data_IF_730922760603
#
_entry.id   IF_730922760603
#
_cell.length_a   1.000
_cell.length_b   1.000
_cell.length_c   1.000
_cell.angle_alpha   90.00
_cell.angle_beta   90.00
_cell.angle_gamma   90.00
#
_symmetry.space_group_name_H-M   'P 1'
#
loop_
_entity.id
_entity.type
_entity.pdbx_description
1 polymer ?
#
# COMPACT_ATOMS: atom_id res chain seq x y z
N UNK A 1 10.22 9.67 -22.97
CA UNK A 1 9.65 9.64 -22.41
C UNK A 1 8.49 10.03 -21.97
N UNK A 2 8.25 10.10 -22.19
CA UNK A 2 7.46 9.78 -22.09
C UNK A 2 6.45 10.88 -21.23
N UNK A 3 6.05 10.69 -20.64
CA UNK A 3 5.21 10.69 -19.21
C UNK A 3 4.88 12.40 -19.02
N UNK A 4 5.34 13.18 -20.10
CA UNK A 4 5.30 15.21 -19.83
C UNK A 4 3.84 15.19 -19.87
N UNK A 5 2.57 13.69 -20.09
CA UNK A 5 1.64 13.82 -20.75
C UNK A 5 0.98 12.90 -18.84
N UNK A 6 1.87 12.69 -18.01
CA UNK A 6 1.49 11.89 -16.80
C UNK A 6 0.00 12.65 -16.05
N UNK A 7 -0.86 11.83 -16.34
CA UNK A 7 -1.93 12.84 -15.50
C UNK A 7 -2.09 12.25 -14.04
N UNK A 8 -2.14 13.02 -12.96
CA UNK A 8 -2.28 12.26 -11.36
C UNK A 8 -3.74 12.51 -10.93
N UNK A 9 -4.44 10.87 -11.08
CA UNK A 9 -5.83 10.86 -10.23
C UNK A 9 -5.92 11.68 -8.96
N UNK A 10 -7.18 12.12 -9.06
CA UNK A 10 -8.03 13.08 -8.34
C UNK A 10 -8.64 12.35 -7.31
N UNK A 11 -8.96 11.32 -7.10
CA UNK A 11 -9.88 10.03 -6.65
C UNK A 11 -9.24 8.98 -6.56
N UNK A 12 -9.94 8.43 -5.37
CA UNK A 12 -9.32 7.26 -4.68
C UNK A 12 -9.26 6.32 -6.15
N UNK A 13 -8.33 5.38 -6.87
CA UNK A 13 -8.50 4.62 -7.67
C UNK A 13 -7.91 3.47 -8.02
N UNK A 14 -8.30 1.87 -7.26
CA UNK A 14 -7.35 0.47 -7.12
C UNK A 14 -6.91 0.32 -8.41
N UNK A 15 -8.06 0.97 -9.63
CA UNK A 15 -7.37 0.31 -11.05
C UNK A 15 -6.79 0.55 -11.64
N UNK A 16 -5.49 1.82 -10.58
CA UNK A 16 -4.29 2.36 -11.38
C UNK A 16 -3.49 1.37 -10.97
N UNK A 17 -3.34 0.10 -9.99
CA UNK A 17 -2.44 -0.57 -9.79
C UNK A 17 -2.61 -1.09 -11.09
N UNK A 18 -1.40 -1.48 -11.26
CA UNK A 18 -0.56 -2.29 -12.32
C UNK A 18 0.38 -3.83 -11.96
N UNK A 19 0.38 -5.20 -12.09
CA UNK A 19 0.77 -5.85 -11.96
C UNK A 19 1.87 -6.69 -13.26
N UNK A 20 3.10 -6.97 -13.02
CA UNK A 20 3.91 -8.19 -13.69
C UNK A 20 4.41 -9.47 -13.39
N UNK A 21 4.44 -10.42 -14.01
CA UNK A 21 5.26 -11.74 -13.50
C UNK A 21 6.01 -11.86 -12.65
N UNK A 22 6.24 -12.09 -11.49
CA UNK A 22 7.31 -12.65 -11.28
C UNK A 22 8.36 -13.36 -11.95
N UNK A 23 10.25 -12.67 -12.33
CA UNK A 23 10.80 -13.48 -13.16
C UNK A 23 11.56 -14.51 -11.96
N UNK A 24 11.13 -14.28 -10.60
CA UNK A 24 12.25 -15.63 -9.77
C UNK A 24 11.17 -16.20 -9.01
N UNK A 25 10.90 -17.68 -9.86
CA UNK A 25 9.81 -17.98 -9.16
C UNK A 25 10.49 -19.53 -8.20
N UNK A 26 11.74 -19.48 -8.02
CA UNK A 26 12.48 -20.58 -7.86
C UNK A 26 13.04 -20.23 -6.09
N UNK A 27 12.61 -19.14 -5.50
CA UNK A 27 13.22 -18.74 -4.47
C UNK A 27 12.21 -17.41 -3.92
N UNK A 28 12.21 -17.64 -2.64
CA UNK A 28 11.58 -16.49 -1.83
C UNK A 28 12.40 -15.40 -1.41
N UNK A 29 11.86 -14.47 -1.77
CA UNK A 29 12.24 -13.21 -1.04
C UNK A 29 11.40 -11.54 -1.19
N UNK A 30 12.01 -10.66 -0.17
CA UNK A 30 11.03 -9.60 0.44
C UNK A 30 11.22 -8.23 -0.71
N UNK A 31 10.11 -7.96 -0.88
CA UNK A 31 9.87 -6.78 -1.93
C UNK A 31 9.76 -5.21 -0.65
N UNK A 32 10.41 -4.21 -0.91
CA UNK A 32 10.14 -3.22 0.28
C UNK A 32 9.83 -2.22 -0.66
N UNK A 33 8.64 -1.36 -0.19
CA UNK A 33 8.54 0.05 -0.60
C UNK A 33 8.61 0.81 0.26
N UNK A 34 9.35 1.90 0.50
CA UNK A 34 9.15 3.03 1.31
C UNK A 34 8.45 4.22 0.39
N UNK A 35 7.48 4.41 1.11
CA UNK A 35 6.56 5.64 0.09
C UNK A 35 5.93 6.84 1.57
N UNK A 36 6.97 7.90 1.21
CA UNK A 36 7.27 8.75 2.38
C UNK A 36 6.16 10.15 2.31
N UNK A 37 5.44 9.97 1.43
CA UNK A 37 5.09 11.27 0.80
C UNK A 37 3.75 10.92 0.67
N UNK A 38 2.87 9.73 1.40
CA UNK A 38 1.51 9.53 1.49
C UNK A 38 0.65 10.95 1.91
N UNK A 39 -0.44 11.54 0.99
CA UNK A 39 -1.04 12.13 1.88
C UNK A 39 -2.74 12.28 1.54
N UNK A 40 -3.48 12.54 2.55
CA UNK A 40 -5.31 12.15 2.61
C UNK A 40 -5.62 13.32 3.29
N UNK A 41 -7.00 13.27 3.66
CA UNK A 41 -7.89 14.14 4.36
C UNK A 41 -8.41 14.04 5.88
N UNK A 42 -8.18 14.41 6.36
CA UNK A 42 -8.99 14.12 7.67
C UNK A 42 -10.64 14.08 7.44
N UNK A 43 -11.34 13.15 7.77
CA UNK A 43 -12.96 12.68 7.42
C UNK A 43 -13.84 13.64 8.23
N UNK A 44 -12.92 14.19 9.24
CA UNK A 44 -13.82 15.42 10.10
C UNK A 44 -13.10 16.79 9.87
N UNK A 45 -11.95 17.22 9.32
CA UNK A 45 -11.99 18.49 9.32
C UNK A 45 -11.92 19.01 7.86
N UNK A 46 -11.16 17.70 7.02
CA UNK A 46 -10.98 17.79 5.88
C UNK A 46 -9.21 18.52 5.31
N UNK A 47 -8.72 18.73 6.82
CA UNK A 47 -7.23 18.96 6.43
C UNK A 47 -6.20 17.64 5.73
N UNK A 48 -5.21 18.14 5.48
CA UNK A 48 -4.51 17.20 4.89
C UNK A 48 -3.70 16.35 5.90
N UNK A 49 -3.53 15.19 5.83
CA UNK A 49 -2.86 14.01 7.21
C UNK A 49 -1.75 13.59 5.98
N UNK A 50 -0.32 13.14 6.83
CA UNK A 50 0.80 12.88 5.88
C UNK A 50 1.17 11.95 6.60
N UNK A 51 1.97 10.93 6.16
CA UNK A 51 2.16 9.22 6.25
C UNK A 51 3.45 8.72 5.29
N UNK A 52 4.17 8.56 6.48
CA UNK A 52 4.67 7.28 5.38
C UNK A 52 4.38 6.12 5.47
N UNK A 53 4.15 5.44 4.47
CA UNK A 53 3.78 3.96 4.40
C UNK A 53 4.85 3.02 3.46
N UNK A 54 4.96 2.08 4.89
CA UNK A 54 5.93 0.80 4.34
C UNK A 54 5.06 -0.33 3.67
N UNK A 55 5.72 -0.87 3.18
CA UNK A 55 5.12 -1.91 2.21
C UNK A 55 5.50 -3.57 2.09
N UNK A 56 6.02 -4.42 2.99
CA UNK A 56 6.75 -5.20 2.74
C UNK A 56 5.82 -6.67 2.24
N UNK A 57 6.64 -6.89 1.12
CA UNK A 57 6.09 -8.42 0.59
C UNK A 57 6.32 -9.52 -0.08
N UNK A 58 6.68 -10.66 -0.20
CA UNK A 58 7.20 -12.03 -0.25
C UNK A 58 6.37 -12.25 -1.92
N UNK A 59 6.58 -12.24 -3.38
CA UNK A 59 6.04 -12.18 -4.42
C UNK A 59 5.76 -13.82 -4.22
N UNK A 60 4.34 -13.96 -4.97
CA UNK A 60 3.91 -15.45 -5.18
C UNK A 60 4.24 -14.90 -7.33
N UNK A 61 2.97 -15.31 -7.96
CA UNK A 61 3.27 -14.92 -9.45
C UNK A 61 3.56 -13.61 -9.73
N UNK A 62 3.04 -12.96 -9.31
CA UNK A 62 2.30 -11.45 -9.74
C UNK A 62 3.26 -10.59 -8.30
N UNK A 63 4.18 -9.20 -9.18
CA UNK A 63 4.52 -8.38 -8.65
C UNK A 63 3.81 -7.24 -8.83
N UNK A 64 3.92 -6.19 -8.12
CA UNK A 64 2.91 -4.74 -8.13
C UNK A 64 4.39 -3.74 -9.16
N UNK A 65 4.03 -3.15 -10.17
CA UNK A 65 4.77 -2.02 -11.12
C UNK A 65 4.55 -0.51 -9.77
N UNK A 66 5.88 -0.32 -10.20
CA UNK A 66 6.11 0.87 -9.16
C UNK A 66 5.48 2.17 -9.28
N UNK A 67 5.67 2.41 -10.65
CA UNK A 67 5.27 3.54 -11.22
C UNK A 67 3.80 3.34 -10.76
N UNK A 68 2.94 2.70 -10.80
CA UNK A 68 1.60 2.39 -11.09
C UNK A 68 0.82 2.71 -9.30
N UNK A 69 1.97 2.19 -8.48
CA UNK A 69 2.34 2.59 -7.27
C UNK A 69 2.04 3.65 -7.03
N UNK A 70 3.16 4.23 -7.53
CA UNK A 70 3.22 5.67 -6.73
C UNK A 70 1.67 6.35 -7.38
N UNK A 71 0.77 5.85 -8.39
CA UNK A 71 -0.14 7.24 -9.00
C UNK A 71 -1.29 6.16 -8.06
N UNK A 72 -1.25 5.05 -7.62
CA UNK A 72 -2.46 4.82 -6.79
C UNK A 72 -2.51 5.45 -5.73
N UNK A 73 -0.98 5.34 -4.51
CA UNK A 73 -1.01 6.39 -3.63
C UNK A 73 -1.31 7.43 -3.35
N UNK A 74 -1.01 8.25 -5.13
CA UNK A 74 -0.97 9.46 -4.98
C UNK A 74 -2.90 9.59 -5.13
N UNK A 75 -3.49 8.84 -5.45
CA UNK A 75 -4.91 8.45 -5.53
C UNK A 75 -6.01 8.85 -4.33
N UNK A 76 -5.15 8.94 -2.86
CA UNK A 76 -5.30 8.99 -2.18
C UNK A 76 -5.55 10.45 -1.58
N UNK A 77 -4.75 11.35 -2.41
CA UNK A 77 -4.33 12.91 -2.19
C UNK A 77 -6.09 13.86 -1.31
N UNK A 78 -6.91 13.37 -2.06
CA UNK A 78 -8.74 13.98 -2.21
C UNK A 78 -9.34 12.82 -1.29
N UNK A 79 -9.08 12.28 -1.00
CA UNK A 79 -9.90 10.56 -0.05
C UNK A 79 -10.37 11.30 1.71
N UNK A 80 -11.03 10.99 2.07
CA UNK A 80 -11.52 11.50 3.30
C UNK A 80 -11.17 10.05 3.94
N UNK A 81 -10.78 9.75 5.05
CA UNK A 81 -10.92 8.72 5.65
C UNK A 81 -9.78 8.12 6.77
N UNK A 82 -10.23 7.41 8.02
CA UNK A 82 -9.61 7.10 8.74
C UNK A 82 -8.32 6.88 8.50
N UNK A 83 -7.31 6.81 8.92
CA UNK A 83 -5.95 6.40 9.17
C UNK A 83 -5.84 4.81 9.24
N UNK A 84 -6.50 4.65 9.83
CA UNK A 84 -6.72 2.62 10.15
C UNK A 84 -7.20 1.93 8.61
N UNK A 85 -8.71 2.33 8.48
CA UNK A 85 -9.14 2.47 7.17
C UNK A 85 -8.81 1.93 5.75
N UNK A 86 -7.65 3.40 5.71
CA UNK A 86 -6.65 3.21 4.58
C UNK A 86 -5.63 2.54 4.57
N UNK A 87 -5.13 2.17 5.68
CA UNK A 87 -4.18 1.47 5.95
C UNK A 87 -4.53 -0.15 5.07
N UNK A 88 -5.79 -0.60 5.45
CA UNK A 88 -6.13 -1.85 5.63
C UNK A 88 -6.52 -1.59 3.87
N UNK A 89 -7.14 -0.68 3.53
CA UNK A 89 -7.35 -0.69 1.95
C UNK A 89 -6.18 -0.68 1.04
N UNK A 90 -5.08 -0.05 1.42
CA UNK A 90 -3.87 -0.33 0.72
C UNK A 90 -3.84 -2.01 0.75
N UNK A 91 -3.54 -2.26 1.86
CA UNK A 91 -3.27 -4.10 1.89
C UNK A 91 -4.31 -4.94 1.20
N UNK A 92 -5.34 -4.26 0.89
CA UNK A 92 -6.39 -5.20 0.17
C UNK A 92 -6.46 -5.05 -1.15
N UNK A 93 -5.85 -3.87 -1.68
CA UNK A 93 -5.84 -3.31 -3.08
C UNK A 93 -4.98 -4.29 -3.78
N UNK A 94 -3.79 -4.27 -2.59
CA UNK A 94 -2.45 -4.79 -3.37
C UNK A 94 -2.84 -6.27 -3.17
N UNK A 95 -3.55 -6.72 -2.20
CA UNK A 95 -3.25 -8.56 -2.14
C UNK A 95 -4.16 -9.06 -3.67
N UNK A 96 -5.64 -8.08 -3.62
CA UNK A 96 -6.78 -8.22 -5.00
C UNK A 96 -5.77 -8.46 -5.96
N UNK A 97 -5.01 -7.53 -6.29
CA UNK A 97 -3.61 -7.48 -7.52
C UNK A 97 -2.64 -8.49 -7.71
N UNK A 98 -1.87 -8.72 -6.64
CA UNK A 98 -0.93 -9.83 -6.31
C UNK A 98 -0.95 -10.90 -5.84
N UNK A 99 -1.49 -11.09 -4.72
CA UNK A 99 -2.44 -12.42 -4.34
C UNK A 99 -0.92 -12.97 -3.64
N UNK A 100 0.29 -12.29 -2.96
CA UNK A 100 1.45 -12.61 -2.70
C UNK A 100 1.30 -13.55 -1.59
N UNK A 101 3.04 -14.24 -1.38
CA UNK A 101 2.63 -15.29 -0.31
C UNK A 101 2.36 -14.56 1.34
N UNK A 102 3.08 -13.30 1.43
CA UNK A 102 2.84 -12.80 2.53
C UNK A 102 3.11 -11.04 2.10
N UNK A 103 2.16 -10.52 3.00
CA UNK A 103 2.32 -8.94 2.69
C UNK A 103 2.13 -8.18 3.94
N UNK A 104 2.58 -7.23 4.17
CA UNK A 104 2.15 -6.36 5.53
C UNK A 104 2.74 -5.00 4.83
N UNK A 105 1.50 -4.21 5.45
CA UNK A 105 1.13 -2.39 5.19
C UNK A 105 1.42 -1.74 6.63
N UNK A 106 2.27 -1.15 7.08
CA UNK A 106 2.32 0.00 8.24
C UNK A 106 2.39 1.25 7.71
N UNK A 107 1.45 1.94 8.17
CA UNK A 107 1.35 3.09 8.03
C UNK A 107 2.17 4.46 9.60
N UNK A 108 2.87 5.15 9.14
CA UNK A 108 3.06 6.20 9.86
C UNK A 108 2.80 7.33 9.78
N UNK A 109 1.80 7.87 10.65
CA UNK A 109 0.80 9.10 10.16
C UNK A 109 1.81 9.98 11.25
N UNK A 110 1.85 11.11 10.57
CA UNK A 110 1.94 12.48 11.42
C UNK A 110 1.46 12.78 12.72
N UNK A 111 1.99 12.69 13.80
CA UNK A 111 1.36 13.07 14.85
C UNK A 111 0.34 13.79 14.93
N UNK A 112 -0.74 14.17 15.42
CA UNK A 112 -1.55 15.02 15.80
C UNK A 112 -2.40 15.18 17.58
N UNK A 113 -2.41 16.64 17.70
CA UNK A 113 -2.44 16.20 19.50
C UNK A 113 -1.83 15.89 20.15
N UNK A 114 -0.29 15.74 19.68
CA UNK A 114 0.77 14.85 20.48
C UNK A 114 0.49 13.05 20.39
N UNK A 115 -0.39 12.49 19.40
CA UNK A 115 -0.88 11.26 19.05
C UNK A 115 0.07 10.48 17.47
N UNK A 116 0.30 9.69 17.81
CA UNK A 116 0.86 9.09 16.40
C UNK A 116 0.10 8.10 16.35
N UNK A 117 -0.46 7.64 15.19
CA UNK A 117 -1.04 6.53 14.59
C UNK A 117 -0.50 5.90 14.06
N UNK A 118 -0.42 4.26 14.26
CA UNK A 118 0.39 3.80 12.97
C UNK A 118 0.09 2.32 13.15
N UNK A 119 -1.27 2.35 11.79
CA UNK A 119 -1.59 0.90 11.48
C UNK A 119 -1.13 0.45 10.86
N UNK A 120 -0.87 -0.85 11.20
CA UNK A 120 -0.60 -2.61 10.93
C UNK A 120 -1.34 -2.78 10.25
N UNK A 121 -1.27 -3.67 9.32
CA UNK A 121 -1.87 -5.11 8.76
C UNK A 121 -1.61 -5.93 7.81
N UNK A 122 -1.21 -6.84 7.96
CA UNK A 122 -1.26 -8.06 7.40
C UNK A 122 -2.02 -9.58 6.76
N UNK A 123 -1.58 -10.23 5.51
CA UNK A 123 -2.06 -11.00 4.90
C UNK A 123 -1.58 -12.17 4.31
N UNK A 124 -1.80 -13.06 4.39
CA UNK A 124 -0.87 -14.35 3.85
C UNK A 124 -1.89 -15.64 3.01
N UNK A 125 -1.49 -16.13 2.09
CA UNK A 125 -2.27 -17.62 1.25
C UNK A 125 -2.63 -18.01 2.39
N UNK A 126 -3.55 -19.07 2.09
CA UNK A 126 -3.83 -20.76 3.22
C UNK A 126 -3.02 -21.44 3.07
N UNK A 127 -1.25 -21.16 3.52
CA UNK A 127 -0.61 -22.58 3.62
C UNK A 127 0.18 -21.76 4.96
N UNK A 128 0.35 -23.01 6.24
CA UNK A 128 0.97 -23.17 7.42
C UNK A 128 2.17 -22.12 7.28
N UNK A 129 3.11 -22.26 6.33
CA UNK A 129 4.68 -21.71 6.65
C UNK A 129 4.11 -20.15 6.17
N UNK A 130 3.29 -19.80 5.19
CA UNK A 130 3.10 -18.18 5.72
C UNK A 130 2.05 -17.39 6.51
N UNK A 131 1.01 -18.20 6.98
CA UNK A 131 0.04 -17.80 7.94
C UNK A 131 1.13 -17.60 9.04
N UNK A 132 2.02 -18.51 9.53
CA UNK A 132 2.84 -18.05 10.63
C UNK A 132 3.15 -16.61 10.97
N UNK A 133 3.54 -16.39 9.33
CA UNK A 133 3.94 -14.68 9.48
C UNK A 133 3.18 -13.53 9.69
N UNK A 134 1.61 -14.02 9.88
CA UNK A 134 0.64 -13.42 10.31
C UNK A 134 0.14 -13.15 11.39
N UNK A 135 1.02 -13.45 11.85
CA UNK A 135 1.37 -13.70 13.96
C UNK A 135 1.77 -12.89 14.37
N UNK A 136 2.01 -11.48 14.18
CA UNK A 136 2.85 -10.43 14.63
C UNK A 136 2.17 -9.36 15.36
#
# INVERSE_FOLDING_TARGET
>A
MGSKHTHYPEHYDPDLLEVFNNPHLHHDYWVNFDCPEFTTLCPITGQPDFATILINYIPNLKMVESKSLKLYLFSYRNHRGFHEDEVNQIMLDLWQKMQPKYIEVLGLFTPRGGIAIRPFVNYAIQEDRWQQLTKK
#
